data_IF_955138546478
#
_entry.id   IF_955138546478
#
_cell.length_a   1.000
_cell.length_b   1.000
_cell.length_c   1.000
_cell.angle_alpha   90.00
_cell.angle_beta   90.00
_cell.angle_gamma   90.00
#
_symmetry.space_group_name_H-M   'P 1'
#
loop_
_entity.id
_entity.type
_entity.pdbx_description
1 polymer ?
#
# COMPACT_ATOMS: atom_id res chain seq x y z
N UNK A 1 19.95 -13.43 -3.89
CA UNK A 1 19.09 -12.04 -3.08
C UNK A 1 18.61 -11.43 -5.01
N UNK A 2 17.47 -11.54 -5.07
CA UNK A 2 16.02 -11.85 -4.39
C UNK A 2 14.92 -12.17 -5.64
N UNK A 3 14.76 -13.45 -6.16
CA UNK A 3 13.79 -13.54 -7.42
C UNK A 3 11.93 -13.53 -6.58
N UNK A 4 11.81 -13.28 -5.48
CA UNK A 4 9.98 -13.20 -5.56
C UNK A 4 9.43 -12.22 -4.45
N UNK A 5 10.41 -11.18 -4.31
CA UNK A 5 9.90 -9.90 -3.48
C UNK A 5 9.19 -8.81 -5.10
N UNK A 6 7.97 -8.56 -4.11
CA UNK A 6 6.87 -7.85 -4.48
C UNK A 6 7.77 -6.48 -4.88
N UNK A 7 7.06 -5.84 -6.00
CA UNK A 7 7.07 -4.50 -6.00
C UNK A 7 5.56 -3.35 -6.37
N UNK A 8 5.52 -2.54 -5.46
CA UNK A 8 4.59 -1.92 -5.59
C UNK A 8 4.64 -0.96 -7.62
N UNK A 9 3.44 -0.91 -8.11
CA UNK A 9 3.56 -0.32 -9.20
C UNK A 9 3.77 1.25 -9.54
N UNK A 10 4.58 1.37 -10.42
CA UNK A 10 4.28 3.09 -10.39
C UNK A 10 3.38 3.53 -10.41
N UNK A 11 3.33 4.64 -10.01
CA UNK A 11 1.99 5.89 -9.94
C UNK A 11 2.52 6.95 -9.65
N UNK A 12 1.85 8.25 -10.04
CA UNK A 12 2.22 9.71 -10.00
C UNK A 12 3.24 9.82 -10.40
N UNK A 13 4.06 9.52 -11.57
CA UNK A 13 5.34 9.76 -12.09
C UNK A 13 6.51 9.75 -11.32
N UNK A 14 6.34 9.08 -9.90
CA UNK A 14 7.35 7.63 -9.39
C UNK A 14 7.19 6.33 -9.47
N UNK A 15 8.78 5.95 -9.81
CA UNK A 15 8.69 4.60 -10.29
C UNK A 15 8.13 3.54 -9.34
N UNK A 16 8.79 2.25 -9.55
CA UNK A 16 8.03 1.24 -9.11
C UNK A 16 8.94 1.00 -7.70
N UNK A 17 8.38 0.57 -6.58
CA UNK A 17 9.03 0.54 -5.33
C UNK A 17 9.16 -0.71 -4.85
N UNK A 18 10.36 -1.62 -4.88
CA UNK A 18 10.39 -2.78 -4.16
C UNK A 18 10.33 -2.90 -2.94
N UNK A 19 9.55 -3.74 -2.50
CA UNK A 19 9.12 -4.23 -0.89
C UNK A 19 10.39 -5.39 -0.37
N UNK A 20 10.22 -5.66 0.99
CA UNK A 20 11.03 -6.89 0.92
C UNK A 20 10.41 -8.31 1.28
N UNK A 21 9.01 -7.78 1.02
CA UNK A 21 7.92 -9.07 1.13
C UNK A 21 8.29 -10.02 0.24
N UNK A 22 7.88 -11.14 0.48
CA UNK A 22 7.57 -11.96 -0.86
C UNK A 22 6.21 -12.61 -1.40
N UNK A 23 6.07 -13.32 -2.28
CA UNK A 23 5.13 -13.29 -2.94
C UNK A 23 3.75 -14.09 -2.36
N UNK A 24 4.05 -14.80 -1.04
CA UNK A 24 2.84 -15.14 0.09
C UNK A 24 2.15 -13.74 0.51
N UNK A 25 2.82 -12.36 0.87
CA UNK A 25 2.01 -11.40 0.96
C UNK A 25 1.74 -10.31 -0.06
N UNK A 26 1.67 -10.97 -1.11
CA UNK A 26 0.96 -10.03 -2.31
C UNK A 26 -0.43 -9.87 -2.63
N UNK A 27 -0.93 -10.29 -1.87
CA UNK A 27 -2.34 -10.01 -2.09
C UNK A 27 -2.85 -9.05 -1.02
N UNK A 28 -2.15 -8.54 0.32
CA UNK A 28 -1.89 -8.32 1.25
C UNK A 28 -1.30 -6.79 0.69
N UNK A 29 -0.62 -6.28 0.10
CA UNK A 29 0.23 -5.76 -0.53
C UNK A 29 -0.58 -4.54 -1.39
N UNK A 30 -0.93 -5.51 -2.48
CA UNK A 30 -2.32 -5.48 -3.51
C UNK A 30 -3.31 -4.29 -2.85
N UNK A 31 -3.79 -5.09 -1.69
CA UNK A 31 -5.12 -4.37 -1.17
C UNK A 31 -4.42 -3.09 -0.65
N UNK A 32 -3.28 -3.19 0.41
CA UNK A 32 -2.91 -1.89 0.69
C UNK A 32 -3.20 -0.71 -0.57
N UNK A 33 -2.26 -1.12 -1.37
CA UNK A 33 -2.15 -0.11 -2.78
C UNK A 33 -3.62 0.55 -3.18
N UNK A 34 -4.38 -0.98 -3.24
CA UNK A 34 -5.99 -0.48 -3.76
C UNK A 34 -6.97 0.37 -3.07
N UNK A 35 -6.64 0.24 -1.43
CA UNK A 35 -7.50 1.12 -0.53
C UNK A 35 -7.20 2.92 -0.18
N UNK A 36 -5.58 2.50 -0.62
CA UNK A 36 -4.92 4.34 -0.37
C UNK A 36 -4.93 4.42 -1.67
N UNK A 37 -5.14 4.03 -2.94
CA UNK A 37 -5.93 4.48 -4.11
C UNK A 37 -7.02 4.95 -4.61
N UNK A 38 -7.99 4.10 -4.10
CA UNK A 38 -9.44 4.61 -3.81
C UNK A 38 -9.45 5.72 -2.79
N UNK A 39 -9.15 5.91 -1.77
CA UNK A 39 -9.04 7.21 -0.71
C UNK A 39 -8.13 8.07 -1.51
N UNK A 40 -7.39 8.26 -1.92
CA UNK A 40 -6.52 9.13 -3.03
C UNK A 40 -7.71 10.03 -4.44
N UNK A 41 -8.75 8.84 -4.94
CA UNK A 41 -9.40 8.83 -6.10
C UNK A 41 -10.86 10.18 -5.26
N UNK A 42 -11.26 9.37 -4.00
CA UNK A 42 -12.10 10.27 -2.89
C UNK A 42 -12.07 11.21 -1.77
N UNK A 43 -11.48 12.34 -2.80
CA UNK A 43 -10.99 13.26 -0.88
C UNK A 43 -12.12 13.96 -0.54
N UNK A 44 -12.08 13.24 0.47
CA UNK A 44 -12.93 14.13 1.73
C UNK A 44 -13.88 13.70 2.44
N UNK A 45 -14.06 12.57 1.86
CA UNK A 45 -15.22 11.68 2.50
C UNK A 45 -15.17 10.63 4.00
N UNK A 46 -13.46 10.41 4.25
CA UNK A 46 -12.61 9.34 4.87
C UNK A 46 -11.73 10.23 5.69
N UNK A 47 -11.35 10.38 6.80
CA UNK A 47 -9.75 10.51 7.18
C UNK A 47 -9.18 9.34 6.47
N UNK A 48 -7.29 9.92 6.02
CA UNK A 48 -6.74 8.48 5.76
C UNK A 48 -6.51 7.62 6.78
N UNK A 49 -6.06 7.80 7.96
CA UNK A 49 -6.36 7.13 9.21
C UNK A 49 -7.51 6.07 9.50
N UNK A 50 -8.27 6.45 9.34
CA UNK A 50 -9.45 6.36 9.59
C UNK A 50 -9.35 4.92 8.59
N UNK A 51 -9.27 4.71 6.52
CA UNK A 51 -9.01 3.74 5.57
C UNK A 51 -8.06 2.64 6.22
N UNK A 52 -6.93 3.26 6.74
CA UNK A 52 -5.82 2.05 7.14
C UNK A 52 -6.13 1.81 8.34
N UNK A 53 -6.75 2.23 9.31
CA UNK A 53 -6.97 1.56 10.24
C UNK A 53 -8.19 0.47 10.24
N UNK A 54 -9.51 0.78 9.34
CA UNK A 54 -10.55 -0.24 9.21
C UNK A 54 -10.39 -1.25 8.55
N UNK A 55 -9.38 -0.92 7.56
CA UNK A 55 -9.04 -2.36 6.42
C UNK A 55 -7.78 -3.17 7.45
N UNK A 56 -6.90 -2.37 7.54
CA UNK A 56 -5.94 -3.30 8.57
C UNK A 56 -6.64 -4.49 9.53
N UNK A 57 -7.24 -4.26 10.13
CA UNK A 57 -8.38 -4.49 11.23
C UNK A 57 -9.15 -6.24 10.55
N UNK A 58 -8.73 -6.48 9.25
CA UNK A 58 -9.44 -7.47 8.94
C UNK A 58 -8.34 -8.91 8.74
N UNK A 59 -7.21 -8.08 8.58
CA UNK A 59 -6.15 -9.27 8.66
C UNK A 59 -5.45 -9.54 9.65
N UNK A 60 -4.91 -11.02 9.40
CA UNK A 60 -4.52 -11.37 10.83
C UNK A 60 -3.15 -10.91 11.32
N UNK A 61 -3.44 -11.05 12.95
CA UNK A 61 -1.99 -9.92 13.47
C UNK A 61 -0.68 -10.20 13.25
N UNK A 62 0.29 -9.51 12.60
CA UNK A 62 1.71 -9.66 12.55
C UNK A 62 2.17 -9.51 10.91
N UNK A 63 2.62 -10.21 10.17
CA UNK A 63 3.11 -9.76 9.32
C UNK A 63 2.08 -9.69 7.91
N UNK A 64 0.63 -10.06 7.57
CA UNK A 64 -0.22 -10.01 6.61
C UNK A 64 -0.68 -8.76 7.32
N UNK A 65 -0.65 -7.71 8.44
CA UNK A 65 -1.49 -6.36 8.99
C UNK A 65 0.24 -5.45 8.08
N UNK A 66 1.41 -5.64 8.40
CA UNK A 66 2.38 -4.87 7.66
C UNK A 66 2.53 -5.02 6.82
N UNK A 67 2.66 -6.04 5.81
CA UNK A 67 2.42 -6.27 4.28
C UNK A 67 1.54 -5.19 3.75
N UNK A 68 0.27 -5.32 4.54
CA UNK A 68 -1.17 -4.45 3.78
C UNK A 68 -0.49 -3.22 3.99
N UNK A 69 0.09 -2.98 5.54
CA UNK A 69 0.42 -1.02 5.92
C UNK A 69 1.61 -0.97 4.75
N UNK A 70 2.38 -1.43 4.70
CA UNK A 70 3.45 -1.33 3.45
C UNK A 70 3.22 -0.88 1.98
N UNK A 71 2.13 -1.53 1.46
CA UNK A 71 1.45 -1.19 -0.05
C UNK A 71 0.62 0.20 0.20
N UNK A 72 -0.21 0.03 1.40
CA UNK A 72 -0.87 1.33 1.35
C UNK A 72 0.04 2.82 1.25
N UNK A 73 0.60 2.90 2.81
CA UNK A 73 1.85 3.81 2.59
C UNK A 73 2.78 3.85 1.84
N UNK A 74 3.04 2.84 1.01
CA UNK A 74 4.00 3.35 -0.33
C UNK A 74 3.32 4.11 -1.48
N UNK A 75 2.00 3.39 -1.48
CA UNK A 75 0.98 4.34 -2.53
C UNK A 75 0.78 5.89 -2.13
N UNK A 76 0.41 6.31 -0.89
CA UNK A 76 0.55 7.62 -0.66
C UNK A 76 1.99 8.47 -0.81
N UNK A 77 3.31 8.31 -0.42
CA UNK A 77 4.07 7.95 -0.89
C UNK A 77 4.69 8.53 -2.26
N UNK A 78 4.36 7.61 -3.03
CA UNK A 78 4.26 7.94 -4.41
C UNK A 78 3.57 9.55 -4.73
N UNK A 79 2.32 9.04 -4.02
CA UNK A 79 1.39 10.39 -4.62
C UNK A 79 1.58 11.61 -3.58
N UNK A 80 2.83 11.83 -2.99
CA UNK A 80 3.30 12.95 -2.40
C UNK A 80 4.82 13.34 -3.04
N UNK A 81 5.36 12.53 -3.13
CA UNK A 81 6.35 12.71 -4.05
C UNK A 81 6.35 13.02 -5.36
N UNK A 82 4.88 12.99 -6.24
CA UNK A 82 4.49 13.28 -7.67
C UNK A 82 3.80 14.38 -7.97
N UNK A 83 3.51 14.96 -6.00
CA UNK A 83 2.77 16.25 -6.21
C UNK A 83 3.82 17.73 -5.72
N UNK A 84 5.13 17.12 -6.03
CA UNK A 84 6.00 18.44 -5.62
C UNK A 84 6.73 18.51 -6.65
#
# INVERSE_FOLDING_TARGET
MDENYISIPAADGCSSLLTPWGNEFAPMIERGVQCAQAWLDTPGEIPLWWELAQTRKTFPVGDCQDAFEAGFLLRIQQRLRGAS
#
